data_IF_101939358912
#
_entry.id   IF_101939358912
#
_cell.length_a   1.000
_cell.length_b   1.000
_cell.length_c   1.000
_cell.angle_alpha   90.00
_cell.angle_beta   90.00
_cell.angle_gamma   90.00
#
_symmetry.space_group_name_H-M   'P 1'
#
loop_
_entity.id
_entity.type
_entity.pdbx_description
1 polymer ?
#
# COMPACT_ATOMS: atom_id res chain seq x y z
N UNK A 1 -39.59 -29.19 9.25
CA UNK A 1 -39.10 -27.96 7.93
C UNK A 1 -39.03 -26.97 8.38
N UNK A 2 -40.04 -26.29 9.12
CA UNK A 2 -39.67 -24.64 9.35
C UNK A 2 -38.12 -24.37 9.91
N UNK A 3 -37.73 -25.41 10.40
CA UNK A 3 -36.50 -25.23 11.57
C UNK A 3 -34.86 -25.33 10.55
N UNK A 4 -35.27 -26.11 9.55
CA UNK A 4 -34.42 -26.07 8.40
C UNK A 4 -34.10 -24.95 7.90
N UNK A 5 -35.72 -24.30 7.16
CA UNK A 5 -35.50 -22.92 6.29
C UNK A 5 -34.63 -22.00 7.25
N UNK A 6 -34.98 -21.87 8.81
CA UNK A 6 -34.25 -20.94 9.63
C UNK A 6 -33.38 -21.26 9.88
N UNK A 7 -32.53 -22.40 9.73
CA UNK A 7 -31.14 -22.68 9.56
C UNK A 7 -30.43 -21.61 8.11
N UNK A 8 -31.24 -22.14 7.11
CA UNK A 8 -30.85 -21.83 5.68
C UNK A 8 -30.53 -20.24 5.40
N UNK A 9 -31.62 -19.52 6.16
CA UNK A 9 -31.15 -18.08 6.24
C UNK A 9 -30.35 -17.47 7.08
N UNK A 10 -29.76 -18.25 7.89
CA UNK A 10 -29.05 -17.63 9.11
C UNK A 10 -27.50 -17.74 8.42
N UNK A 11 -27.22 -18.34 7.30
CA UNK A 11 -25.70 -18.26 6.50
C UNK A 11 -25.83 -17.27 5.27
N UNK A 12 -27.06 -16.43 5.30
CA UNK A 12 -26.77 -15.50 3.76
C UNK A 12 -26.47 -14.06 4.42
N UNK A 13 -25.89 -13.80 5.46
CA UNK A 13 -25.45 -12.33 6.06
C UNK A 13 -23.96 -12.04 6.33
N UNK A 14 -22.96 -12.68 6.46
CA UNK A 14 -21.98 -12.54 6.57
C UNK A 14 -21.16 -12.29 5.35
N UNK A 15 -21.45 -11.50 4.38
CA UNK A 15 -20.35 -11.27 3.46
C UNK A 15 -19.32 -9.40 4.32
N UNK A 16 -19.03 -10.07 4.99
CA UNK A 16 -18.06 -8.65 5.10
C UNK A 16 -17.47 -7.51 4.63
N UNK A 17 -18.23 -6.43 4.42
CA UNK A 17 -18.01 -5.36 3.19
C UNK A 17 -16.50 -5.07 3.20
N UNK A 18 -16.55 -5.52 1.95
CA UNK A 18 -14.69 -5.55 1.69
C UNK A 18 -14.06 -4.12 1.70
N UNK A 19 -13.31 -3.66 2.85
CA UNK A 19 -12.49 -2.29 2.79
C UNK A 19 -12.09 -1.99 1.09
N UNK A 20 -12.23 -1.14 1.06
CA UNK A 20 -11.72 -0.31 0.09
C UNK A 20 -10.18 0.30 0.62
N UNK A 21 -9.20 -0.30 -0.45
CA UNK A 21 -7.61 -0.20 0.36
C UNK A 21 -7.00 0.94 -0.18
N UNK A 22 -8.03 1.57 -1.65
CA UNK A 22 -7.73 3.09 -2.19
C UNK A 22 -8.01 4.86 -1.31
N UNK A 23 -8.94 3.83 -0.28
CA UNK A 23 -9.10 5.14 0.65
C UNK A 23 -8.25 4.90 1.85
N UNK A 24 -6.96 4.67 1.98
CA UNK A 24 -6.38 4.44 3.02
C UNK A 24 -5.53 5.87 3.14
N UNK A 25 -5.75 6.83 4.35
CA UNK A 25 -4.84 7.86 4.47
C UNK A 25 -3.22 7.27 5.15
N UNK A 26 -2.36 7.76 4.62
CA UNK A 26 -1.33 7.58 5.12
C UNK A 26 0.15 8.95 4.86
N UNK A 27 0.93 8.86 5.36
CA UNK A 27 2.49 9.25 4.94
C UNK A 27 3.61 8.02 4.93
N UNK A 28 4.43 8.59 4.51
CA UNK A 28 5.41 7.72 4.02
C UNK A 28 6.91 9.11 4.25
N UNK A 29 7.77 8.25 4.74
CA UNK A 29 9.10 8.38 4.73
C UNK A 29 10.24 7.52 4.55
N UNK A 30 11.35 7.97 4.27
CA UNK A 30 12.68 7.24 4.33
C UNK A 30 13.44 6.79 6.15
N UNK A 31 13.33 5.35 5.70
CA UNK A 31 14.27 5.18 7.21
C UNK A 31 15.62 4.66 6.77
N UNK A 32 15.76 4.22 6.00
CA UNK A 32 17.34 3.54 5.08
C UNK A 32 16.69 3.08 3.89
N UNK A 33 18.31 3.36 3.24
CA UNK A 33 18.28 2.93 1.52
C UNK A 33 17.84 1.52 1.40
N UNK A 34 18.30 0.55 2.66
CA UNK A 34 17.67 -0.82 2.29
C UNK A 34 19.26 -1.62 1.61
N UNK A 35 18.58 -2.77 1.06
CA UNK A 35 19.44 -3.37 0.42
C UNK A 35 19.32 -3.23 -0.74
N UNK A 36 19.86 -3.56 -1.42
CA UNK A 36 20.30 -3.03 -3.49
C UNK A 36 18.86 -3.47 -3.54
N UNK A 37 17.98 -2.36 -4.75
CA UNK A 37 17.03 -2.66 -4.79
C UNK A 37 15.58 -3.05 -4.28
N UNK A 38 15.70 -2.76 -2.83
CA UNK A 38 14.69 -2.33 -1.91
C UNK A 38 14.54 -1.36 -1.43
N UNK A 39 13.80 -0.50 -0.81
CA UNK A 39 13.28 0.31 -0.32
C UNK A 39 13.28 0.09 1.10
N UNK A 40 13.72 0.92 2.42
CA UNK A 40 13.21 0.87 3.68
C UNK A 40 12.23 1.69 3.87
N UNK A 41 11.02 2.26 4.00
CA UNK A 41 10.30 3.45 4.65
C UNK A 41 9.16 2.90 5.82
N UNK A 42 9.10 4.10 6.11
CA UNK A 42 8.00 3.76 6.97
C UNK A 42 7.04 4.78 7.01
N UNK A 43 6.03 4.11 7.03
CA UNK A 43 4.46 4.69 6.89
C UNK A 43 3.34 5.09 7.70
N UNK A 44 3.01 5.71 7.66
CA UNK A 44 1.79 6.24 8.93
C UNK A 44 0.76 6.15 9.00
N UNK A 45 -0.34 5.36 8.92
CA UNK A 45 -1.50 5.19 8.75
C UNK A 45 -2.58 6.05 9.79
N UNK A 46 -3.43 6.83 9.36
CA UNK A 46 -4.62 7.17 10.02
C UNK A 46 -5.84 6.83 9.97
N UNK A 47 -6.09 6.17 11.25
CA UNK A 47 -7.13 5.29 11.41
C UNK A 47 -7.80 5.32 12.95
N UNK A 48 -8.85 4.68 12.74
CA UNK A 48 -10.28 5.16 13.79
C UNK A 48 -9.95 3.73 15.04
N UNK A 49 -9.10 2.68 14.76
CA UNK A 49 -9.21 1.75 15.02
C UNK A 49 -8.01 1.30 15.42
N UNK A 50 -7.05 2.17 16.32
CA UNK A 50 -5.83 2.11 16.79
C UNK A 50 -5.04 0.81 16.26
N UNK A 51 -4.85 0.45 15.07
CA UNK A 51 -4.52 -0.62 14.43
C UNK A 51 -5.25 -0.42 13.17
N UNK A 52 -3.42 -0.59 11.96
CA UNK A 52 -3.31 -0.73 10.58
C UNK A 52 -3.18 -2.27 10.28
N UNK A 53 -4.55 -2.82 9.18
CA UNK A 53 -4.34 -3.87 9.08
C UNK A 53 -2.73 -4.12 7.62
N UNK A 54 -2.28 -5.75 7.68
CA UNK A 54 -1.01 -5.39 6.21
C UNK A 54 -1.17 -5.04 5.37
N UNK A 55 -2.68 -4.83 4.90
CA UNK A 55 -2.78 -4.50 3.48
C UNK A 55 -2.59 -2.85 3.02
N UNK A 56 -3.07 -2.47 4.42
CA UNK A 56 -2.89 -0.62 4.58
C UNK A 56 -1.60 -0.45 4.54
N UNK A 57 -0.71 -1.19 5.36
CA UNK A 57 0.23 -0.76 5.66
C UNK A 57 1.30 -1.01 4.40
N UNK A 58 0.86 -2.44 3.57
CA UNK A 58 1.59 -2.41 2.14
C UNK A 58 1.23 -1.45 0.93
N UNK A 59 -0.37 -1.80 1.24
CA UNK A 59 -0.63 -0.36 0.10
C UNK A 59 0.10 1.24 0.33
N UNK A 60 -0.21 1.59 1.51
CA UNK A 60 0.78 2.43 1.54
C UNK A 60 2.01 2.95 1.25
N UNK A 61 3.05 2.27 1.69
CA UNK A 61 4.26 1.75 0.95
C UNK A 61 4.40 1.63 -0.44
N UNK A 62 3.59 0.63 -1.12
CA UNK A 62 3.81 0.46 -2.82
C UNK A 62 3.46 1.94 -3.35
N UNK A 63 2.43 2.30 -3.19
CA UNK A 63 1.95 3.41 -3.51
C UNK A 63 2.44 4.59 -3.27
N UNK A 64 3.06 4.95 -2.22
CA UNK A 64 3.83 6.13 -1.34
C UNK A 64 5.41 5.88 -2.84
N UNK A 65 5.74 4.33 -3.02
CA UNK A 65 6.85 4.51 -3.71
C UNK A 65 6.76 4.74 -5.16
N UNK A 66 5.47 4.53 -5.54
CA UNK A 66 4.90 4.54 -6.79
C UNK A 66 4.42 6.16 -7.16
N UNK A 67 4.03 6.67 -6.48
CA UNK A 67 3.45 8.39 -6.45
C UNK A 67 3.60 8.96 -6.00
N UNK A 68 4.34 9.14 -4.45
CA UNK A 68 4.53 10.29 -3.87
C UNK A 68 5.85 10.41 -3.87
N UNK A 69 6.72 9.08 -4.31
CA UNK A 69 8.09 9.46 -3.78
C UNK A 69 8.32 9.87 -2.25
N UNK A 70 9.62 9.78 -1.68
CA UNK A 70 9.79 10.18 -0.12
C UNK A 70 11.27 10.84 0.10
N UNK A 71 11.23 10.87 1.21
CA UNK A 71 12.59 11.66 1.83
C UNK A 71 12.81 11.28 3.23
N UNK A 72 13.78 11.24 3.73
CA UNK A 72 14.61 10.72 5.10
C UNK A 72 15.76 11.44 5.61
N UNK A 73 15.80 11.29 6.66
CA UNK A 73 17.20 12.26 7.28
C UNK A 73 18.39 10.86 6.99
N UNK A 74 19.44 11.41 5.84
CA UNK A 74 20.61 11.29 5.82
C UNK A 74 20.76 10.73 4.74
N UNK A 75 19.59 10.58 3.57
CA UNK A 75 19.53 10.43 2.40
C UNK A 75 19.22 11.33 1.02
N UNK A 76 19.72 11.36 0.66
CA UNK A 76 18.44 11.73 -1.26
C UNK A 76 17.34 11.66 -1.16
N UNK A 77 16.99 12.50 -1.47
CA UNK A 77 15.24 12.22 -1.87
C UNK A 77 15.11 11.51 -2.78
N UNK A 78 13.98 10.46 -2.92
CA UNK A 78 13.71 9.31 -3.24
C UNK A 78 12.07 10.12 -4.62
N UNK A 79 12.55 10.44 -5.73
CA UNK A 79 11.25 10.50 -6.69
C UNK A 79 10.58 8.90 -6.44
N UNK A 80 9.09 9.82 -7.26
CA UNK A 80 7.88 8.68 -7.20
C UNK A 80 8.44 8.10 -8.50
N UNK A 81 8.03 6.58 -8.75
CA UNK A 81 8.29 6.05 -9.94
C UNK A 81 7.47 6.13 -11.51
N UNK A 82 6.32 6.84 -10.88
CA UNK A 82 5.18 7.26 -12.24
C UNK A 82 4.96 8.95 -11.34
N UNK A 83 4.31 9.23 -12.50
CA UNK A 83 3.47 10.99 -11.86
C UNK A 83 1.88 10.00 -11.59
N UNK A 84 1.95 10.94 -10.58
CA UNK A 84 0.08 10.30 -9.66
C UNK A 84 -0.85 10.21 -11.10
N UNK A 85 -1.14 11.25 -11.92
CA UNK A 85 -1.90 11.38 -13.05
C UNK A 85 -2.24 9.90 -14.04
N UNK A 86 -0.72 9.18 -14.22
CA UNK A 86 -0.84 7.95 -14.55
C UNK A 86 -2.00 6.51 -13.86
N UNK A 87 -2.03 6.82 -12.28
CA UNK A 87 -2.80 6.17 -11.68
C UNK A 87 -4.19 6.40 -12.61
N UNK A 88 -4.90 7.29 -12.91
CA UNK A 88 -6.02 7.69 -13.68
C UNK A 88 -6.02 7.15 -14.78
N UNK A 89 -5.01 7.73 -15.64
CA UNK A 89 -4.90 7.68 -17.21
C UNK A 89 -5.14 5.48 -16.99
N UNK A 90 -4.12 4.97 -16.49
CA UNK A 90 -4.22 3.38 -16.35
C UNK A 90 -5.18 2.94 -15.33
N UNK A 91 -6.13 3.36 -15.06
CA UNK A 91 -7.13 3.06 -13.78
C UNK A 91 -7.66 1.66 -14.05
N UNK A 92 -7.96 1.08 -15.07
CA UNK A 92 -8.52 -0.38 -15.47
C UNK A 92 -7.37 -1.26 -14.78
N UNK A 93 -6.01 -0.87 -15.08
CA UNK A 93 -4.47 -1.55 -14.48
C UNK A 93 -4.80 -1.26 -13.20
N UNK A 94 -5.06 -0.29 -12.32
CA UNK A 94 -4.71 -0.15 -11.36
C UNK A 94 -5.61 -0.79 -10.05
N UNK A 95 -6.83 -0.53 -10.74
CA UNK A 95 -8.12 -0.79 -10.28
C UNK A 95 -7.84 -2.52 -9.95
N UNK A 96 -7.47 -3.27 -11.09
CA UNK A 96 -6.54 -4.34 -10.78
C UNK A 96 -5.79 -4.62 -10.00
N UNK A 97 -4.92 -4.05 -9.78
CA UNK A 97 -3.61 -4.03 -8.93
C UNK A 97 -3.66 -3.68 -7.79
N UNK A 98 -4.97 -2.94 -7.43
CA UNK A 98 -5.02 -2.80 -6.06
C UNK A 98 -6.38 -3.67 -5.53
N UNK A 99 -7.74 -4.37 -6.14
CA UNK A 99 -8.27 -4.51 -6.15
C UNK A 99 -7.80 -6.37 -5.79
N UNK A 100 -7.18 -6.68 -6.56
CA UNK A 100 -6.76 -8.28 -6.56
C UNK A 100 -6.09 -8.63 -5.77
N UNK A 101 -5.10 -7.55 -5.10
CA UNK A 101 -3.48 -7.56 -4.04
C UNK A 101 -2.34 -8.00 -4.93
N UNK A 102 -2.84 -7.98 -6.21
CA UNK A 102 -1.12 -7.77 -6.96
C UNK A 102 0.05 -6.94 -6.26
N UNK A 103 -0.22 -5.81 -5.80
CA UNK A 103 0.83 -4.71 -4.61
C UNK A 103 0.96 -5.56 -3.68
N UNK A 104 0.13 -6.76 -2.96
CA UNK A 104 0.99 -7.49 -2.11
C UNK A 104 2.49 -7.83 -1.84
N UNK A 105 2.62 -8.35 -2.75
CA UNK A 105 3.83 -8.82 -3.37
C UNK A 105 5.26 -8.52 -3.48
N UNK A 106 4.75 -7.11 -3.76
CA UNK A 106 6.44 -6.01 -3.47
C UNK A 106 6.33 -5.58 -2.30
N UNK A 107 5.67 -5.83 -1.17
CA UNK A 107 6.20 -5.03 -0.39
C UNK A 107 6.14 -6.22 1.24
N UNK A 108 6.76 -6.12 1.92
CA UNK A 108 7.13 -6.56 3.07
C UNK A 108 6.80 -5.99 4.47
N UNK A 109 5.98 -6.14 5.60
CA UNK A 109 6.39 -5.57 6.61
C UNK A 109 7.15 -6.49 7.51
N UNK A 110 7.90 -4.99 7.87
CA UNK A 110 9.54 -5.30 8.97
C UNK A 110 9.01 -5.25 10.55
N UNK A 111 8.09 -4.09 10.53
CA UNK A 111 7.84 -3.98 12.13
C UNK A 111 6.24 -3.15 11.62
N UNK A 112 4.85 -3.96 12.34
CA UNK A 112 3.79 -3.65 12.00
C UNK A 112 3.42 -2.51 13.31
N UNK A 113 4.22 -2.27 14.07
CA UNK A 113 3.81 -0.86 15.30
C UNK A 113 5.33 -0.60 15.58
N UNK A 114 5.55 0.39 14.74
CA UNK A 114 6.90 1.02 15.09
C UNK A 114 6.70 2.25 15.77
N UNK A 115 5.54 2.92 15.72
CA UNK A 115 5.08 4.07 16.47
C UNK A 115 3.22 3.81 16.91
N UNK A 116 2.52 4.69 17.88
CA UNK A 116 1.36 4.37 17.75
C UNK A 116 1.38 5.55 18.58
N UNK A 117 0.75 6.99 17.97
CA UNK A 117 -0.34 7.81 18.48
C UNK A 117 -1.15 8.46 18.58
N UNK A 118 -2.22 8.62 19.43
CA UNK A 118 -3.63 8.95 19.65
C UNK A 118 -3.62 10.70 19.50
N UNK A 119 -4.00 11.10 18.24
CA UNK A 119 -3.89 12.07 17.59
C UNK A 119 -5.06 12.90 18.34
N UNK A 120 -6.63 12.09 18.33
CA UNK A 120 -7.80 13.07 18.67
C UNK A 120 -8.63 11.78 19.34
N UNK A 121 -9.21 12.17 20.03
CA UNK A 121 -10.53 10.78 20.84
C UNK A 121 -11.30 9.95 19.58
N UNK A 122 -10.70 10.19 18.35
CA UNK A 122 -11.49 9.21 17.62
C UNK A 122 -10.44 8.55 16.09
N UNK A 123 -9.00 9.47 16.08
CA UNK A 123 -8.03 9.29 15.62
C UNK A 123 -6.60 8.74 15.91
N UNK A 124 -5.99 7.62 15.29
CA UNK A 124 -4.59 7.09 15.78
C UNK A 124 -4.04 7.31 14.35
N UNK A 125 -2.14 7.84 14.88
CA UNK A 125 -2.05 7.59 13.88
C UNK A 125 -0.78 6.41 14.34
N UNK A 126 -0.38 5.43 13.53
CA UNK A 126 0.26 3.95 13.49
C UNK A 126 1.87 4.32 12.69
N UNK A 127 2.53 4.01 13.20
CA UNK A 127 3.75 4.30 12.03
C UNK A 127 4.19 2.90 12.15
N UNK A 128 4.78 2.55 10.99
CA UNK A 128 5.01 1.09 10.52
C UNK A 128 6.56 0.52 9.51
N UNK A 129 7.08 0.28 9.75
CA UNK A 129 8.41 -0.03 8.46
C UNK A 129 8.15 -1.34 7.93
N UNK A 130 8.32 -1.23 6.70
CA UNK A 130 7.83 -1.62 5.59
C UNK A 130 9.02 -1.58 4.22
N UNK A 131 9.53 -2.49 3.65
CA UNK A 131 10.49 -3.10 2.74
C UNK A 131 9.71 -2.99 1.67
N UNK A 132 10.00 -2.52 0.92
CA UNK A 132 9.40 -2.48 -0.99
C UNK A 132 10.35 -2.46 -1.91
N UNK A 133 9.91 -3.94 -2.64
CA UNK A 133 10.95 -4.43 -4.04
C UNK A 133 10.80 -3.08 -4.70
N UNK A 134 11.52 -1.91 -5.12
CA UNK A 134 11.37 -1.37 -6.01
C UNK A 134 12.05 -1.91 -7.58
N UNK A 135 12.99 -2.34 -7.47
CA UNK A 135 13.62 -2.97 -8.80
C UNK A 135 12.53 -4.05 -9.43
N UNK A 136 11.89 -5.07 -8.59
CA UNK A 136 10.92 -6.18 -8.83
C UNK A 136 9.10 -5.01 -9.28
N UNK A 137 8.93 -3.98 -8.62
CA UNK A 137 7.80 -3.13 -8.74
C UNK A 137 8.21 -2.33 -10.15
N UNK A 138 9.31 -1.71 -10.22
CA UNK A 138 9.67 -0.84 -12.00
C UNK A 138 9.45 -1.74 -12.99
N UNK A 139 10.08 -3.27 -12.46
CA UNK A 139 10.23 -4.55 -14.14
C UNK A 139 8.71 -4.82 -14.24
N UNK A 140 7.93 -4.85 -12.88
CA UNK A 140 6.18 -5.21 -13.61
C UNK A 140 5.35 -4.02 -14.08
N UNK A 141 5.97 -3.00 -14.21
CA UNK A 141 5.27 -1.48 -14.55
C UNK A 141 6.27 -1.63 -16.14
N UNK A 142 7.00 -1.74 -16.01
CA UNK A 142 7.59 -1.52 -17.34
C UNK A 142 7.26 -2.20 -18.27
N UNK A 143 7.02 -3.87 -18.03
CA UNK A 143 6.57 -4.70 -18.82
C UNK A 143 5.10 -4.84 -19.04
N UNK A 144 4.17 -4.39 -18.53
CA UNK A 144 2.77 -3.83 -18.51
C UNK A 144 2.74 -2.61 -19.19
N UNK A 145 3.79 -1.92 -19.64
CA UNK A 145 3.55 -0.89 -20.20
C UNK A 145 2.86 0.54 -19.58
N UNK A 146 3.33 0.44 -18.21
CA UNK A 146 2.77 1.48 -17.67
C UNK A 146 3.58 2.74 -17.31
N UNK A 147 4.95 2.04 -17.15
CA UNK A 147 5.79 3.10 -17.24
C UNK A 147 6.79 2.96 -18.10
N UNK A 148 7.92 3.98 -18.49
CA UNK A 148 8.67 3.83 -19.20
C UNK A 148 9.97 3.02 -19.13
N UNK A 149 10.58 1.99 -19.32
CA UNK A 149 12.11 1.33 -19.34
C UNK A 149 13.09 2.57 -19.55
N UNK A 150 14.36 2.45 -18.51
CA UNK A 150 15.29 2.83 -18.59
C UNK A 150 15.92 2.95 -19.47
N UNK A 151 15.72 2.36 -20.99
CA UNK A 151 16.48 1.89 -21.60
C UNK A 151 15.75 2.84 -23.24
N UNK A 152 14.30 3.25 -22.64
CA UNK A 152 13.93 3.40 -23.87
C UNK A 152 14.17 5.26 -24.35
N UNK A 153 15.42 5.67 -23.52
CA UNK A 153 15.22 7.16 -24.21
C UNK A 153 16.66 7.62 -25.07
N UNK A 154 17.08 6.76 -25.82
CA UNK A 154 17.66 6.45 -26.54
C UNK A 154 17.81 6.10 -28.30
#
# INVERSE_FOLDING_TARGET
LLIFLILLLSILSLQAKKVDITQTRYDIEGVNTGTQGNFLVKVYIYTNKGEATTEQLKYAAVHGVLFRGFSGKGFANQKALARPEIEKQKNDFFNAFWGNGDYLQFASVINAVADRVKISSKEYKIGAIVSVSKESLRKTLESAGIIRGLNSGF
#
